data_IF_925641668566
#
_entry.id   IF_925641668566
#
_cell.length_a   1.000
_cell.length_b   1.000
_cell.length_c   1.000
_cell.angle_alpha   90.00
_cell.angle_beta   90.00
_cell.angle_gamma   90.00
#
_symmetry.space_group_name_H-M   'P 1'
#
loop_
_entity.id
_entity.type
_entity.pdbx_description
1 polymer ?
#
# COMPACT_ATOMS: atom_id res chain seq x y z
N UNK A 1 -8.10 15.24 3.61
CA UNK A 1 -7.21 13.92 3.32
C UNK A 1 -6.72 14.33 4.59
N UNK A 2 -6.86 13.05 5.31
CA UNK A 2 -6.23 12.82 6.58
C UNK A 2 -5.10 12.02 6.27
N UNK A 3 -3.29 12.94 6.59
CA UNK A 3 -2.68 13.04 6.27
C UNK A 3 -2.01 12.09 8.33
N UNK A 4 -2.60 10.54 7.29
CA UNK A 4 -1.53 9.93 8.58
C UNK A 4 -0.10 9.94 8.42
N UNK A 5 0.62 10.15 9.39
CA UNK A 5 2.05 10.28 9.40
C UNK A 5 2.45 8.70 9.27
N UNK A 6 2.35 7.44 9.95
CA UNK A 6 2.71 6.59 10.01
C UNK A 6 2.40 5.73 8.59
N UNK A 7 0.92 6.58 7.61
CA UNK A 7 1.02 5.89 6.28
C UNK A 7 2.27 6.38 5.27
N UNK A 8 2.13 7.42 6.07
CA UNK A 8 3.24 8.22 4.78
C UNK A 8 4.55 7.44 4.71
N UNK A 9 4.93 7.26 6.40
CA UNK A 9 6.41 6.94 6.57
C UNK A 9 6.45 5.73 6.08
N UNK A 10 5.48 4.90 6.34
CA UNK A 10 5.12 3.35 5.58
C UNK A 10 5.71 3.57 3.71
N UNK A 11 4.66 4.63 3.19
CA UNK A 11 5.16 4.59 1.86
C UNK A 11 6.43 4.81 1.13
N UNK A 12 7.18 5.97 2.11
CA UNK A 12 8.47 6.57 1.83
C UNK A 12 9.82 5.37 2.09
N UNK A 13 9.06 4.45 2.82
CA UNK A 13 10.18 3.21 3.08
C UNK A 13 10.13 2.46 1.91
N UNK A 14 8.79 2.23 1.52
CA UNK A 14 8.84 0.60 0.06
C UNK A 14 8.63 1.25 -0.76
N UNK A 15 8.97 2.61 -1.21
CA UNK A 15 8.85 3.35 -2.33
C UNK A 15 9.58 2.75 -3.37
N UNK A 16 11.52 2.60 -2.68
CA UNK A 16 12.32 2.51 -3.53
C UNK A 16 11.69 1.19 -4.61
N UNK A 17 10.98 0.29 -3.63
CA UNK A 17 10.48 -0.95 -4.98
C UNK A 17 9.53 -1.88 -4.03
N UNK A 18 10.16 -2.90 -3.52
CA UNK A 18 9.65 -3.75 -2.61
C UNK A 18 10.60 -3.83 -1.25
N UNK A 19 9.49 -4.05 -0.63
CA UNK A 19 10.47 -4.58 1.04
C UNK A 19 9.87 -4.93 1.87
N UNK A 20 10.33 -5.54 2.85
CA UNK A 20 9.64 -6.94 3.84
C UNK A 20 9.29 -5.54 4.58
N UNK A 21 8.20 -6.66 5.62
CA UNK A 21 7.36 -6.23 6.70
C UNK A 21 8.10 -5.90 7.78
N UNK A 22 9.40 -6.74 7.88
CA UNK A 22 9.84 -6.97 9.05
C UNK A 22 11.30 -5.55 8.89
N UNK A 23 12.00 -5.53 7.72
CA UNK A 23 12.67 -4.36 7.68
C UNK A 23 11.44 -2.42 7.52
N UNK A 24 10.51 -2.93 7.08
CA UNK A 24 9.27 -2.07 7.38
C UNK A 24 9.21 -1.66 9.35
N UNK A 25 8.94 -2.69 10.00
CA UNK A 25 8.45 -2.36 11.06
C UNK A 25 10.23 -1.67 12.03
N UNK A 26 11.11 -2.56 12.22
CA UNK A 26 12.52 -2.04 12.08
C UNK A 26 12.95 -0.35 12.01
N UNK A 27 12.35 0.04 10.80
CA UNK A 27 12.84 0.97 10.43
C UNK A 27 11.68 2.00 11.42
N UNK A 28 10.69 1.57 11.59
CA UNK A 28 9.44 2.47 11.93
C UNK A 28 8.93 2.21 13.49
N UNK A 29 9.77 0.93 14.01
CA UNK A 29 9.33 0.91 15.81
C UNK A 29 10.11 1.77 16.54
N UNK A 30 11.22 3.33 15.99
CA UNK A 30 11.55 3.94 16.92
C UNK A 30 10.24 4.73 17.10
N UNK A 31 9.43 5.14 16.45
CA UNK A 31 8.41 5.96 16.63
C UNK A 31 6.76 5.64 16.81
N UNK A 32 6.61 4.21 16.18
CA UNK A 32 5.36 3.64 16.36
C UNK A 32 5.40 2.45 17.03
N UNK A 33 5.12 1.83 17.43
CA UNK A 33 4.68 0.37 18.17
C UNK A 33 4.37 -0.38 16.78
N UNK A 34 5.49 -1.49 17.34
CA UNK A 34 5.19 -2.64 16.24
C UNK A 34 3.46 -3.25 15.91
N UNK A 35 3.01 -3.09 16.28
CA UNK A 35 1.46 -3.62 16.41
C UNK A 35 0.68 -2.88 15.44
N UNK A 36 0.61 -1.53 15.76
CA UNK A 36 0.31 -0.31 14.64
C UNK A 36 0.92 -0.19 13.67
N UNK A 37 2.20 -0.43 13.45
CA UNK A 37 2.57 -0.45 12.28
C UNK A 37 2.03 -1.99 11.20
N UNK A 38 2.19 -3.09 11.32
CA UNK A 38 1.76 -3.90 11.02
C UNK A 38 0.11 -4.02 10.33
N UNK A 39 -0.41 -3.35 11.52
CA UNK A 39 -2.38 -3.31 11.33
C UNK A 39 -2.27 -2.17 10.16
N UNK A 40 -1.54 -1.07 10.08
CA UNK A 40 -1.82 -0.02 9.37
C UNK A 40 -0.91 -0.48 7.89
N UNK A 41 -0.10 -1.50 7.56
CA UNK A 41 0.65 -2.18 6.42
C UNK A 41 -0.82 -3.03 5.79
N UNK A 42 -1.64 -4.02 6.90
CA UNK A 42 -2.26 -4.66 6.40
C UNK A 42 -3.69 -3.44 5.25
N UNK A 43 -4.02 -2.38 6.51
CA UNK A 43 -5.42 -1.73 5.78
C UNK A 43 -4.81 -0.74 4.69
N UNK A 44 -3.44 -0.84 4.61
CA UNK A 44 -3.40 -0.18 3.53
C UNK A 44 -3.32 -1.35 2.25
N UNK A 45 -3.13 -2.52 2.62
CA UNK A 45 -3.25 -3.25 0.96
C UNK A 45 -4.92 -3.75 0.92
N UNK A 46 -5.50 -3.66 2.24
CA UNK A 46 -6.87 -3.84 2.13
C UNK A 46 -7.31 -2.97 1.41
N UNK A 47 -6.69 -1.41 1.66
CA UNK A 47 -7.18 -0.19 0.90
C UNK A 47 -6.67 0.03 -0.47
N UNK A 48 -5.75 -1.32 -0.72
CA UNK A 48 -5.34 -1.27 -2.30
C UNK A 48 -4.09 -0.10 -2.61
N UNK A 49 -3.65 0.37 -1.44
CA UNK A 49 -2.44 1.00 -1.91
C UNK A 49 -0.94 0.41 -1.53
N UNK A 50 -0.82 -0.61 -1.18
CA UNK A 50 -0.11 -1.86 -1.48
C UNK A 50 -0.38 -2.76 -1.65
N UNK A 51 0.77 -3.49 -1.93
CA UNK A 51 0.16 -4.83 -2.76
C UNK A 51 1.14 -5.90 -2.53
N UNK A 52 0.91 -7.22 -1.89
CA UNK A 52 2.04 -7.82 -1.49
C UNK A 52 2.72 -8.68 -2.71
N UNK A 53 3.88 -8.91 -2.93
CA UNK A 53 4.50 -9.73 -3.88
C UNK A 53 4.31 -11.49 -4.14
N UNK A 54 4.08 -11.84 -5.48
CA UNK A 54 3.29 -12.78 -5.78
C UNK A 54 4.43 -13.80 -4.98
N UNK A 55 5.99 -13.67 -5.65
CA UNK A 55 6.61 -14.85 -5.19
C UNK A 55 7.69 -14.58 -3.98
N UNK A 56 7.17 -13.61 -3.03
CA UNK A 56 8.08 -13.46 -1.76
C UNK A 56 6.87 -13.01 -0.36
N UNK A 57 6.97 -13.97 0.63
CA UNK A 57 5.94 -13.54 1.36
C UNK A 57 6.14 -12.58 2.64
N UNK A 58 5.05 -11.80 2.78
CA UNK A 58 5.46 -10.54 3.47
C UNK A 58 6.20 -9.19 3.04
N UNK A 59 6.83 -9.35 1.92
CA UNK A 59 7.09 -8.35 1.27
C UNK A 59 6.11 -7.69 -0.07
N UNK A 60 6.28 -5.92 0.92
CA UNK A 60 5.28 -5.18 0.09
C UNK A 60 5.34 -4.38 -0.97
N UNK A 61 4.56 -3.73 -2.13
CA UNK A 61 4.96 -2.56 -3.16
C UNK A 61 3.85 -1.48 -3.00
N UNK A 62 4.43 -0.65 -3.15
CA UNK A 62 3.65 0.72 -3.47
C UNK A 62 2.82 0.22 -4.84
N UNK A 63 1.48 0.48 -4.47
CA UNK A 63 0.17 0.58 -5.73
C UNK A 63 0.32 1.96 -6.21
N UNK A 64 1.11 2.48 -7.27
CA UNK A 64 1.25 3.69 -7.69
C UNK A 64 -0.49 4.14 -8.52
N UNK A 65 -0.86 5.55 -7.09
CA UNK A 65 -2.32 5.51 -7.28
C UNK A 65 -2.77 5.97 -8.76
N UNK A 66 -2.36 6.27 -9.91
CA UNK A 66 -2.10 6.51 -11.24
C UNK A 66 -2.89 5.31 -11.62
N UNK A 67 -2.51 4.41 -11.61
CA UNK A 67 -2.72 2.63 -11.61
C UNK A 67 -4.05 2.51 -11.39
N UNK A 68 -4.71 3.28 -10.50
CA UNK A 68 -5.65 2.72 -9.57
C UNK A 68 -6.71 3.90 -10.31
N UNK A 69 -6.91 4.97 -10.19
CA UNK A 69 -7.53 5.48 -11.16
C UNK A 69 -7.85 5.01 -12.68
N UNK A 70 -6.64 4.49 -13.17
CA UNK A 70 -6.74 4.04 -14.50
C UNK A 70 -7.70 2.74 -14.42
N UNK A 71 -7.70 1.83 -14.12
CA UNK A 71 -8.58 1.32 -13.59
C UNK A 71 -10.10 0.99 -13.38
N UNK A 72 -10.21 1.85 -12.15
CA UNK A 72 -11.56 2.53 -12.09
C UNK A 72 -12.24 3.14 -13.28
N UNK A 73 -11.17 3.87 -14.12
CA UNK A 73 -12.31 4.88 -14.94
C UNK A 73 -12.17 3.79 -16.00
N UNK A 74 -11.51 2.86 -16.68
CA UNK A 74 -11.18 1.85 -17.28
C UNK A 74 -13.22 0.29 -16.99
N UNK A 75 -13.12 0.23 -16.14
CA UNK A 75 -14.36 -0.32 -15.29
C UNK A 75 -15.82 0.91 -15.57
N UNK A 76 -15.63 1.66 -15.51
CA UNK A 76 -16.98 2.69 -15.62
C UNK A 76 -16.88 2.57 -17.40
N UNK A 77 -16.16 3.35 -18.07
CA UNK A 77 -16.28 2.72 -19.55
C UNK A 77 -16.58 1.59 -20.15
N UNK A 78 -16.34 0.27 -19.66
CA UNK A 78 -17.00 -1.11 -19.91
C UNK A 78 -18.44 -0.85 -19.70
N UNK A 79 -18.92 -0.33 -18.47
CA UNK A 79 -20.20 -0.46 -17.71
C UNK A 79 -21.21 0.19 -19.09
N UNK A 80 -20.80 1.37 -19.46
CA UNK A 80 -21.71 2.34 -20.42
C UNK A 80 -21.89 1.28 -21.89
N UNK A 81 -20.62 0.29 -22.42
CA UNK A 81 -20.87 0.20 -23.64
C UNK A 81 -21.54 -1.38 -23.67
N UNK A 82 -22.62 -1.78 -22.51
CA UNK A 82 -23.70 -2.94 -22.58
C UNK A 82 -24.92 -2.39 -22.92
N UNK A 83 -25.21 -1.76 -23.06
CA UNK A 83 -26.39 -0.94 -23.28
C UNK A 83 -27.32 -0.54 -24.49
#
# INVERSE_FOLDING_TARGET
MSDDPLREAICDCIAPGSLDLVTVVDRLNDRWPDRRIRAEVESMVTAGVLERHPSADRVYRVVDESRRDRVTRLRDLRSDAQG
#
